data_IF_813843676169
#
_entry.id   IF_813843676169
#
_cell.length_a   1.000
_cell.length_b   1.000
_cell.length_c   1.000
_cell.angle_alpha   90.00
_cell.angle_beta   90.00
_cell.angle_gamma   90.00
#
_symmetry.space_group_name_H-M   'P 1'
#
loop_
_entity.id
_entity.type
_entity.pdbx_description
1 polymer ?
#
# COMPACT_ATOMS: atom_id res chain seq x y z
N UNK A 1 -7.80 -0.11 -14.07
CA UNK A 1 -6.98 0.90 -13.80
C UNK A 1 -6.45 1.05 -13.43
N UNK A 2 -5.53 0.33 -12.48
CA UNK A 2 -3.66 0.27 -12.24
C UNK A 2 -2.98 -0.31 -13.31
N UNK A 3 -3.55 -1.64 -13.90
CA UNK A 3 -2.49 -1.86 -14.82
C UNK A 3 -2.52 -0.94 -15.93
N UNK A 4 -3.59 -0.33 -16.46
CA UNK A 4 -2.94 0.67 -17.36
C UNK A 4 -1.98 1.90 -16.98
N UNK A 5 -2.28 2.52 -16.25
CA UNK A 5 -0.98 3.39 -15.14
C UNK A 5 0.44 2.60 -15.07
N UNK A 6 -0.16 1.71 -14.53
CA UNK A 6 1.86 0.37 -14.67
C UNK A 6 1.79 0.33 -15.89
N UNK A 7 1.32 0.04 -17.32
CA UNK A 7 1.78 0.36 -18.37
C UNK A 7 2.40 1.89 -18.99
N UNK A 8 1.65 2.99 -18.77
CA UNK A 8 2.27 3.82 -18.65
C UNK A 8 3.42 4.16 -18.31
N UNK A 9 3.52 3.83 -17.14
CA UNK A 9 4.47 4.19 -15.89
C UNK A 9 5.95 2.86 -16.77
N UNK A 10 5.78 2.32 -17.32
CA UNK A 10 6.82 1.25 -17.90
C UNK A 10 6.79 1.70 -19.12
N UNK A 11 6.26 2.28 -19.92
CA UNK A 11 6.67 2.97 -21.57
C UNK A 11 7.61 4.13 -20.95
N UNK A 12 7.12 5.07 -19.86
CA UNK A 12 7.90 6.28 -19.47
C UNK A 12 8.83 5.79 -19.37
N UNK A 13 9.43 4.60 -18.08
CA UNK A 13 10.58 4.07 -18.00
C UNK A 13 11.62 3.72 -19.03
N UNK A 14 10.77 2.88 -19.58
CA UNK A 14 11.58 2.64 -20.95
C UNK A 14 12.12 3.31 -21.63
N UNK A 15 11.05 4.61 -22.08
CA UNK A 15 11.31 5.77 -23.18
C UNK A 15 12.75 6.71 -22.42
N UNK A 16 12.60 6.95 -21.19
CA UNK A 16 13.63 7.74 -20.01
C UNK A 16 15.00 6.52 -20.82
N UNK A 17 15.01 5.35 -20.11
CA UNK A 17 16.44 4.55 -20.44
C UNK A 17 16.94 4.36 -21.44
N UNK A 18 15.75 4.46 -22.81
CA UNK A 18 16.51 4.41 -24.24
C UNK A 18 16.98 6.16 -24.78
N UNK A 19 16.46 7.03 -24.01
CA UNK A 19 16.97 8.24 -23.92
C UNK A 19 18.42 8.23 -23.43
N UNK A 20 18.38 8.27 -21.92
CA UNK A 20 19.42 8.13 -21.27
C UNK A 20 21.15 7.25 -22.21
N UNK A 21 20.54 6.05 -22.54
CA UNK A 21 21.53 6.14 -23.18
C UNK A 21 22.14 6.28 -24.63
N UNK A 22 21.19 7.08 -25.51
CA UNK A 22 20.88 7.78 -26.28
C UNK A 22 22.00 9.17 -26.61
N UNK A 23 21.95 9.37 -25.00
CA UNK A 23 22.14 10.96 -25.02
C UNK A 23 23.30 10.79 -23.76
N UNK A 24 24.11 9.33 -23.75
CA UNK A 24 25.33 9.04 -22.45
C UNK A 24 25.97 9.94 -22.32
N UNK A 25 26.94 10.53 -23.05
CA UNK A 25 27.95 11.29 -23.70
C UNK A 25 27.45 12.89 -23.18
N UNK A 26 26.22 13.22 -23.39
CA UNK A 26 26.24 15.04 -22.57
C UNK A 26 25.36 14.50 -21.27
N UNK A 27 26.18 15.18 -20.67
CA UNK A 27 25.71 14.80 -18.87
C UNK A 27 24.16 15.80 -18.47
N UNK A 28 24.34 17.14 -19.34
CA UNK A 28 23.41 17.53 -19.05
C UNK A 28 21.74 17.34 -19.50
N UNK A 29 22.06 16.47 -20.67
CA UNK A 29 20.86 16.13 -21.32
C UNK A 29 20.72 15.08 -20.58
N UNK A 30 21.17 14.21 -20.13
CA UNK A 30 21.20 12.74 -19.19
C UNK A 30 20.32 13.43 -17.74
N UNK A 31 20.96 14.56 -16.61
CA UNK A 31 20.49 14.81 -16.12
C UNK A 31 18.61 15.55 -16.07
N UNK A 32 19.08 16.07 -16.86
CA UNK A 32 17.26 16.66 -17.62
C UNK A 32 16.48 15.43 -17.87
N UNK A 33 16.53 14.11 -17.97
CA UNK A 33 16.12 13.50 -18.35
C UNK A 33 15.61 12.77 -17.16
N UNK A 34 16.76 12.41 -16.20
CA UNK A 34 16.68 11.76 -15.33
C UNK A 34 15.60 12.79 -13.82
N UNK A 35 15.91 13.93 -14.09
CA UNK A 35 15.21 14.93 -13.57
C UNK A 35 13.50 14.47 -13.76
N UNK A 36 13.08 14.71 -15.06
CA UNK A 36 11.58 14.80 -15.51
C UNK A 36 11.13 13.09 -15.13
N UNK A 37 11.90 11.95 -15.54
CA UNK A 37 11.84 10.67 -14.98
C UNK A 37 11.18 10.50 -13.49
N UNK A 38 11.63 11.37 -12.38
CA UNK A 38 11.08 11.56 -11.26
C UNK A 38 10.19 12.49 -10.78
N UNK A 39 9.94 13.50 -12.04
CA UNK A 39 9.08 14.63 -11.44
C UNK A 39 7.43 13.55 -11.73
N UNK A 40 7.81 12.87 -12.90
CA UNK A 40 6.36 12.06 -13.46
C UNK A 40 6.68 10.97 -12.75
N UNK A 41 7.35 9.98 -12.06
CA UNK A 41 7.12 8.84 -11.59
C UNK A 41 6.90 9.02 -10.10
N UNK A 42 7.33 9.77 -9.31
CA UNK A 42 7.01 9.76 -7.88
C UNK A 42 5.35 10.37 -7.88
N UNK A 43 4.29 10.95 -8.74
CA UNK A 43 3.11 11.38 -8.33
C UNK A 43 2.59 10.42 -8.39
N UNK A 44 2.89 9.35 -9.90
CA UNK A 44 2.23 7.92 -10.06
C UNK A 44 2.35 7.29 -8.86
N UNK A 45 3.79 7.01 -8.36
CA UNK A 45 3.53 6.33 -7.20
C UNK A 45 3.34 6.76 -5.94
N UNK A 46 3.20 7.73 -5.48
CA UNK A 46 2.30 8.23 -4.62
C UNK A 46 0.56 8.28 -4.35
N UNK A 47 0.16 8.41 -5.46
CA UNK A 47 -1.17 8.15 -5.87
C UNK A 47 -1.45 6.57 -5.63
N UNK A 48 -0.70 5.74 -6.52
CA UNK A 48 -0.90 4.67 -6.18
C UNK A 48 -0.84 4.00 -4.77
N UNK A 49 0.16 4.50 -3.84
CA UNK A 49 0.11 3.98 -2.39
C UNK A 49 -1.19 4.26 -1.63
N UNK A 50 -1.36 5.65 -1.58
CA UNK A 50 -2.71 6.82 -1.65
C UNK A 50 -3.71 5.78 -1.74
N UNK A 51 -4.22 4.87 -2.49
CA UNK A 51 -5.22 4.30 -3.23
C UNK A 51 -5.37 3.37 -2.57
N UNK A 52 -4.26 2.52 -2.30
CA UNK A 52 -4.12 0.99 -1.58
C UNK A 52 -4.44 1.36 0.11
N UNK A 53 -3.36 2.56 0.90
CA UNK A 53 -4.00 3.09 1.82
C UNK A 53 -5.64 3.13 2.13
N UNK A 54 -6.21 4.17 0.83
CA UNK A 54 -7.19 3.82 1.30
C UNK A 54 -8.45 2.95 1.23
N UNK A 55 -7.68 1.74 0.45
CA UNK A 55 -8.56 0.33 -0.13
C UNK A 55 -9.08 0.16 1.66
N UNK A 56 -7.28 -0.29 2.17
CA UNK A 56 -6.76 -0.92 3.31
C UNK A 56 -8.07 -0.06 4.60
N UNK A 57 -7.76 0.93 4.33
CA UNK A 57 -9.10 2.21 5.16
C UNK A 57 -10.34 1.54 5.41
N UNK A 58 -11.01 1.63 4.41
CA UNK A 58 -12.16 1.42 3.91
C UNK A 58 -12.32 0.07 4.61
N UNK A 59 -11.72 -1.09 3.98
CA UNK A 59 -12.11 -2.29 4.61
C UNK A 59 -11.63 -2.89 5.81
N UNK A 60 -11.15 -1.72 6.98
CA UNK A 60 -10.61 -1.84 8.32
C UNK A 60 -12.16 -0.99 8.81
N UNK A 61 -12.82 0.13 8.20
CA UNK A 61 -14.16 0.59 9.21
C UNK A 61 -15.56 -0.88 8.50
N UNK A 62 -15.70 -0.95 7.21
CA UNK A 62 -16.27 -2.09 6.66
C UNK A 62 -16.36 -3.07 7.99
N UNK A 63 -15.17 -4.01 8.34
CA UNK A 63 -15.41 -4.68 9.21
C UNK A 63 -15.93 -4.92 10.86
N UNK A 64 -15.10 -3.13 11.02
CA UNK A 64 -15.32 -2.96 12.80
C UNK A 64 -16.60 -2.62 13.01
N UNK A 65 -17.15 -1.95 11.86
CA UNK A 65 -19.20 -1.02 11.52
C UNK A 65 -19.96 -2.41 11.48
N UNK A 66 -18.86 -3.84 10.81
CA UNK A 66 -20.07 -5.28 10.81
C UNK A 66 -20.07 -5.87 11.76
N UNK A 67 -18.99 -5.60 13.08
CA UNK A 67 -19.46 -6.15 14.55
C UNK A 67 -19.09 -4.96 15.56
N UNK A 68 -20.62 -4.51 14.64
CA UNK A 68 -21.34 -2.73 15.73
C UNK A 68 -20.31 -2.37 16.23
N UNK A 69 -18.88 -2.18 15.48
CA UNK A 69 -17.95 -1.41 16.82
C UNK A 69 -18.08 0.12 15.48
N UNK A 70 -16.71 0.93 16.25
CA UNK A 70 -16.73 1.96 15.74
C UNK A 70 -15.27 2.43 15.80
N UNK A 71 -14.71 2.54 14.56
CA UNK A 71 -13.01 3.03 14.47
C UNK A 71 -12.35 4.49 14.85
N UNK A 72 -11.73 4.31 16.41
CA UNK A 72 -11.03 5.51 16.61
C UNK A 72 -9.90 6.33 16.04
N UNK A 73 -8.50 4.89 15.92
CA UNK A 73 -7.48 5.03 15.56
C UNK A 73 -6.97 3.67 14.59
N UNK A 74 -6.56 3.97 13.52
CA UNK A 74 -5.80 3.25 12.61
C UNK A 74 -4.53 3.42 12.30
N UNK A 75 -3.56 2.40 13.10
CA UNK A 75 -1.75 2.82 13.18
C UNK A 75 -0.82 2.15 12.13
N UNK A 76 -0.24 2.05 11.17
CA UNK A 76 0.39 1.19 10.90
C UNK A 76 1.54 0.62 11.58
N UNK A 77 2.10 -0.73 11.78
CA UNK A 77 2.93 -0.83 12.27
C UNK A 77 3.73 -2.10 11.81
N UNK A 78 4.85 -2.44 12.46
CA UNK A 78 6.01 -3.66 12.20
C UNK A 78 5.69 -5.44 12.46
N UNK A 79 5.48 -6.06 11.65
CA UNK A 79 5.16 -7.43 12.57
C UNK A 79 5.84 -8.04 13.82
N UNK A 80 6.74 -7.81 14.18
CA UNK A 80 7.24 -7.35 15.49
C UNK A 80 6.29 -6.87 16.76
N UNK A 81 5.64 -5.77 16.13
CA UNK A 81 5.21 -5.05 17.10
C UNK A 81 3.67 -5.59 16.86
N UNK A 82 3.44 -6.88 16.58
CA UNK A 82 2.05 -6.83 16.25
C UNK A 82 1.82 -8.61 16.59
N UNK A 83 0.86 -9.05 17.39
CA UNK A 83 0.52 -10.68 17.48
C UNK A 83 0.77 -12.20 16.17
N UNK A 84 0.79 -11.55 14.94
CA UNK A 84 1.03 -11.78 13.87
C UNK A 84 2.65 -12.83 13.46
N UNK A 85 3.40 -12.20 13.87
CA UNK A 85 4.84 -12.56 14.11
C UNK A 85 5.46 -12.83 12.70
N UNK A 86 4.87 -12.66 11.82
CA UNK A 86 5.26 -12.82 10.29
C UNK A 86 4.80 -11.67 9.52
N UNK A 87 5.24 -11.36 8.42
CA UNK A 87 4.88 -10.37 7.37
C UNK A 87 5.81 -10.40 6.07
N UNK A 88 5.05 -10.23 5.05
CA UNK A 88 5.50 -10.50 3.34
C UNK A 88 5.95 -9.20 3.05
N UNK A 89 7.16 -9.02 2.13
CA UNK A 89 7.37 -7.60 1.41
C UNK A 89 5.52 -7.29 0.77
N UNK A 90 4.57 -8.33 0.86
CA UNK A 90 3.45 -7.30 0.06
C UNK A 90 2.00 -7.65 1.16
N UNK A 91 2.84 -7.05 2.81
CA UNK A 91 1.72 -6.66 3.66
C UNK A 91 1.76 -5.69 4.25
N UNK A 92 0.76 -5.18 4.62
CA UNK A 92 0.90 -4.01 5.93
C UNK A 92 0.19 -4.56 6.83
N UNK A 93 0.90 -4.58 8.27
CA UNK A 93 0.11 -4.58 9.53
C UNK A 93 -0.66 -3.35 9.94
N UNK A 94 -2.02 -3.54 10.84
CA UNK A 94 -2.43 -2.60 11.03
C UNK A 94 -2.91 -2.93 12.58
N UNK A 95 -2.46 -1.44 13.42
CA UNK A 95 -3.20 -2.10 15.17
C UNK A 95 -4.38 -0.86 15.11
N UNK A 96 -5.85 -1.42 14.96
CA UNK A 96 -6.70 -0.85 15.18
C UNK A 96 -7.13 -0.44 16.61
N UNK A 97 -7.93 0.56 17.26
CA UNK A 97 -8.25 1.27 18.45
C UNK A 97 -9.80 1.61 17.91
N UNK A 98 -10.62 0.51 18.41
CA UNK A 98 -11.96 0.77 18.15
C UNK A 98 -12.96 1.04 19.52
N UNK A 99 -14.60 1.59 19.03
CA UNK A 99 -14.79 1.67 20.22
C UNK A 99 -16.06 0.66 20.21
N UNK A 100 -16.89 -0.54 21.04
CA UNK A 100 -17.67 -1.37 20.54
C UNK A 100 -18.04 -1.35 22.47
N UNK A 101 -19.57 -1.59 22.48
CA UNK A 101 -20.67 -0.94 23.58
C UNK A 101 -19.77 -0.42 24.56
N UNK A 102 -19.65 0.80 24.44
CA UNK A 102 -18.48 1.80 25.34
C UNK A 102 -17.55 1.27 25.60
N UNK A 103 -16.92 0.31 25.24
CA UNK A 103 -15.28 0.41 25.83
C UNK A 103 -14.66 0.29 24.15
N UNK A 104 -13.27 0.54 24.55
CA UNK A 104 -12.25 0.85 23.63
C UNK A 104 -11.80 -0.42 23.54
N UNK A 105 -11.82 -1.35 21.90
CA UNK A 105 -11.02 -2.24 22.21
C UNK A 105 -9.89 -2.31 20.92
N UNK A 106 -9.06 -3.33 21.02
CA UNK A 106 -7.73 -3.73 19.96
C UNK A 106 -8.08 -4.24 18.99
N UNK A 107 -7.99 -4.41 17.71
CA UNK A 107 -8.43 -5.55 16.26
C UNK A 107 -6.38 -4.92 15.98
N UNK A 108 -6.18 -6.13 15.14
CA UNK A 108 -5.09 -6.37 14.68
C UNK A 108 -5.58 -6.90 13.07
N UNK A 109 -5.30 -6.45 11.94
CA UNK A 109 -5.34 -6.86 10.26
C UNK A 109 -3.57 -6.77 9.87
N UNK A 110 -3.85 -8.16 8.83
CA UNK A 110 -2.82 -8.12 8.30
C UNK A 110 -3.47 -7.89 7.06
N UNK A 111 -3.03 -6.75 6.05
CA UNK A 111 -3.63 -6.86 5.04
C UNK A 111 -2.79 -6.99 3.34
N UNK A 112 -3.28 -7.23 2.36
CA UNK A 112 -2.44 -7.81 1.20
C UNK A 112 -2.15 -6.44 0.21
N UNK A 113 -1.16 -6.27 0.19
CA UNK A 113 -0.57 -5.05 -0.71
C UNK A 113 -0.77 -5.05 -2.32
N UNK A 114 -1.94 -5.67 -2.51
CA UNK A 114 -2.27 -5.68 -4.26
C UNK A 114 -3.68 -4.47 -4.16
N UNK A 115 -3.01 -3.75 -5.65
CA UNK A 115 -3.79 -2.59 -5.57
C UNK A 115 -5.10 -2.77 -6.89
N UNK A 116 -4.69 -4.14 -7.22
CA UNK A 116 -5.97 -4.97 -7.71
C UNK A 116 -7.20 -5.23 -6.79
N UNK A 117 -7.15 -5.57 -6.01
CA UNK A 117 -7.91 -6.52 -4.94
C UNK A 117 -7.13 -6.52 -3.81
N UNK A 118 -7.59 -6.06 -2.78
CA UNK A 118 -6.74 -6.35 -1.41
C UNK A 118 -6.83 -7.56 -0.60
N UNK A 119 -8.34 -8.79 -1.19
CA UNK A 119 -8.28 -10.06 -0.78
C UNK A 119 -8.08 -10.82 -1.97
N UNK A 120 -6.83 -10.83 -2.62
CA UNK A 120 -6.26 -11.84 -3.49
C UNK A 120 -5.29 -12.02 -2.79
N UNK A 121 -4.72 -13.48 -2.98
CA UNK A 121 -3.71 -14.04 -2.47
C UNK A 121 -2.30 -13.36 -3.16
N UNK A 122 -1.00 -12.81 -2.65
CA UNK A 122 0.20 -12.66 -3.27
C UNK A 122 1.37 -13.68 -3.36
N UNK A 123 2.09 -13.49 -3.92
CA UNK A 123 3.23 -14.36 -4.06
C UNK A 123 3.95 -14.39 -2.60
N UNK A 124 4.53 -13.05 -2.51
CA UNK A 124 5.37 -12.41 -1.85
C UNK A 124 4.84 -11.70 -0.29
N UNK A 125 3.74 -12.47 0.04
CA UNK A 125 2.80 -11.93 1.82
C UNK A 125 2.45 -13.33 1.97
N UNK A 126 1.60 -13.21 2.98
CA UNK A 126 1.07 -13.93 3.85
C UNK A 126 -0.68 -13.30 3.66
N UNK A 127 -1.49 -14.34 4.03
CA UNK A 127 -2.77 -14.30 3.76
C UNK A 127 -3.43 -13.50 4.15
N UNK A 128 -4.52 -12.74 3.64
CA UNK A 128 -5.43 -11.69 4.56
C UNK A 128 -5.86 -12.17 6.31
N UNK A 129 -5.77 -11.22 7.00
CA UNK A 129 -5.94 -11.95 8.54
C UNK A 129 -6.05 -10.83 9.51
N UNK A 130 -7.40 -10.86 10.30
CA UNK A 130 -7.90 -10.50 11.63
C UNK A 130 -7.64 -10.93 12.22
N UNK A 131 -7.61 -10.64 14.21
CA UNK A 131 -7.79 -10.87 14.80
C UNK A 131 -8.42 -9.47 15.65
N UNK A 132 -8.95 -10.25 16.44
CA UNK A 132 -10.18 -9.15 17.18
C UNK A 132 -10.35 -9.83 18.54
N UNK A 133 -9.95 -8.51 19.28
CA UNK A 133 -10.61 -8.53 20.40
C UNK A 133 -11.73 -9.10 20.86
N UNK A 134 -12.87 -10.27 20.99
CA UNK A 134 -14.15 -10.61 21.15
C UNK A 134 -14.31 -10.45 23.01
N UNK A 135 -15.37 -9.84 23.03
CA UNK A 135 -15.64 -10.32 24.63
C UNK A 135 -17.09 -10.74 24.18
#
# INVERSE_FOLDING_TARGET
>A
MGVLFFLLFVILFISGVILVIKHRKNTRNVVKIIFWCIVIGLPIYLLMNHRLNRMHKLEIHRVIEFYGGHVEEIKKVNSKDSPFGESGSANTIYKIQYLSNGEVLTAWYRAIDNIGDIHEPVSKGYDEQWIMDQK
#
